data_IF_784931652482
#
_entry.id   IF_784931652482
#
_cell.length_a   1.000
_cell.length_b   1.000
_cell.length_c   1.000
_cell.angle_alpha   90.00
_cell.angle_beta   90.00
_cell.angle_gamma   90.00
#
_symmetry.space_group_name_H-M   'P 1'
#
loop_
_entity.id
_entity.type
_entity.pdbx_description
1 polymer ?
#
# COMPACT_ATOMS: atom_id res chain seq x y z
N UNK A 1 1.16 -11.89 -32.47
CA UNK A 1 0.07 -11.06 -31.70
C UNK A 1 0.43 -11.95 -30.36
N UNK A 2 1.16 -11.25 -29.44
CA UNK A 2 1.29 -11.95 -28.08
C UNK A 2 0.50 -11.52 -27.60
N UNK A 3 -0.50 -12.30 -27.08
CA UNK A 3 -1.74 -12.73 -25.77
C UNK A 3 -0.86 -12.74 -24.47
N UNK A 4 0.01 -11.51 -24.14
CA UNK A 4 0.57 -11.03 -22.86
C UNK A 4 -0.42 -11.94 -21.41
N UNK A 5 -0.67 -13.15 -21.38
CA UNK A 5 -1.50 -13.43 -20.58
C UNK A 5 -1.89 -12.80 -19.85
N UNK A 6 -3.20 -12.45 -20.01
CA UNK A 6 -4.17 -11.92 -18.60
C UNK A 6 -3.79 -12.53 -17.46
N UNK A 7 -2.35 -11.96 -16.41
CA UNK A 7 -2.56 -12.55 -15.08
C UNK A 7 -4.25 -11.79 -14.34
N UNK A 8 -4.74 -12.75 -14.17
CA UNK A 8 -6.54 -12.90 -13.47
C UNK A 8 -5.45 -12.04 -12.21
N UNK A 9 -5.93 -10.97 -11.98
CA UNK A 9 -6.09 -10.33 -10.56
C UNK A 9 -7.08 -11.02 -9.52
N UNK A 10 -6.31 -11.34 -8.42
CA UNK A 10 -6.88 -12.36 -7.33
C UNK A 10 -7.14 -11.66 -6.18
N UNK A 11 -8.14 -12.10 -5.13
CA UNK A 11 -8.37 -10.83 -3.89
C UNK A 11 -7.20 -10.88 -3.00
N UNK A 12 -6.75 -11.66 -2.88
CA UNK A 12 -5.23 -11.72 -2.39
C UNK A 12 -3.99 -10.86 -2.89
N UNK A 13 -4.65 -10.39 -4.28
CA UNK A 13 -3.57 -9.26 -4.65
C UNK A 13 -4.04 -7.88 -4.20
N UNK A 14 -5.46 -7.81 -4.34
CA UNK A 14 -6.51 -6.37 -3.77
C UNK A 14 -6.09 -6.55 -2.52
N UNK A 15 -6.25 -7.37 -1.76
CA UNK A 15 -5.98 -7.66 -0.35
C UNK A 15 -4.76 -6.99 0.40
N UNK A 16 -3.51 -7.21 -0.39
CA UNK A 16 -1.91 -6.91 -0.39
C UNK A 16 -2.30 -5.89 -0.81
N UNK A 17 -2.56 -5.02 -2.02
CA UNK A 17 -2.52 -3.95 -2.16
C UNK A 17 -2.96 -2.80 -1.14
N UNK A 18 -4.29 -3.03 -0.99
CA UNK A 18 -5.34 -2.65 0.84
C UNK A 18 -3.84 -2.40 1.75
N UNK A 19 -3.43 -3.15 1.65
CA UNK A 19 -2.63 -3.48 3.10
C UNK A 19 -1.68 -2.52 3.13
N UNK A 20 -0.89 -2.66 2.31
CA UNK A 20 0.43 -2.07 1.88
C UNK A 20 0.19 -0.55 1.79
N UNK A 21 -1.24 0.04 1.34
CA UNK A 21 -1.40 1.48 1.12
C UNK A 21 -1.76 1.55 2.40
N UNK A 22 -2.32 1.44 3.55
CA UNK A 22 -2.48 1.53 4.91
C UNK A 22 -1.32 1.30 5.88
N UNK A 23 0.02 0.14 5.69
CA UNK A 23 1.18 0.57 5.69
C UNK A 23 1.79 1.78 5.28
N UNK A 24 1.70 2.30 4.18
CA UNK A 24 2.79 3.25 3.96
C UNK A 24 2.07 4.22 4.54
N UNK A 25 0.53 4.82 4.59
CA UNK A 25 -0.25 5.75 5.20
C UNK A 25 0.45 5.73 6.73
N UNK A 26 0.78 4.32 7.94
CA UNK A 26 1.08 4.08 9.05
C UNK A 26 2.93 4.82 9.03
N UNK A 27 3.31 4.03 8.36
CA UNK A 27 4.81 4.65 8.54
C UNK A 27 5.19 6.06 8.01
N UNK A 28 4.07 6.80 6.99
CA UNK A 28 4.09 8.34 7.13
C UNK A 28 4.07 8.97 8.78
N UNK A 29 2.58 8.75 9.10
CA UNK A 29 2.45 8.86 10.68
C UNK A 29 3.73 9.03 11.90
N UNK A 30 4.14 7.62 12.02
CA UNK A 30 5.87 7.52 12.30
C UNK A 30 7.07 8.03 11.62
N UNK A 31 6.79 8.74 11.03
CA UNK A 31 8.09 9.85 10.31
C UNK A 31 7.58 10.95 10.71
N UNK A 32 6.74 11.12 10.48
CA UNK A 32 6.15 12.84 11.16
C UNK A 32 6.45 12.88 12.71
N UNK A 33 5.67 11.98 13.71
CA UNK A 33 6.05 12.27 14.90
C UNK A 33 7.69 11.73 15.41
N UNK A 34 8.34 10.66 14.45
CA UNK A 34 9.88 10.61 15.19
C UNK A 34 11.10 11.76 14.47
N UNK A 35 10.03 12.64 13.86
CA UNK A 35 10.78 13.92 13.03
C UNK A 35 10.49 14.89 13.97
N UNK A 36 8.91 15.06 14.59
CA UNK A 36 9.05 16.16 15.59
C UNK A 36 9.55 16.16 16.93
N UNK A 37 9.98 14.78 17.31
CA UNK A 37 10.58 14.29 18.51
C UNK A 37 12.13 14.28 18.44
N UNK A 38 12.87 14.73 17.48
CA UNK A 38 13.98 14.45 17.11
C UNK A 38 14.95 13.20 16.41
N UNK A 39 13.92 12.10 15.93
CA UNK A 39 14.84 11.28 15.38
C UNK A 39 16.02 11.68 14.97
N UNK A 40 17.15 10.57 14.49
CA UNK A 40 18.11 10.66 14.06
C UNK A 40 17.90 10.29 12.55
N UNK A 41 19.41 9.97 11.97
CA UNK A 41 19.44 9.68 10.83
C UNK A 41 19.10 8.11 10.40
N UNK A 42 19.33 6.95 11.44
CA UNK A 42 19.26 5.95 11.18
C UNK A 42 17.85 5.66 11.57
N UNK A 43 17.22 6.32 12.71
CA UNK A 43 15.38 5.81 12.41
C UNK A 43 14.94 6.35 11.37
N UNK A 44 15.67 7.84 10.76
CA UNK A 44 14.77 7.85 9.24
C UNK A 44 15.23 6.78 8.36
N UNK A 45 16.65 5.93 8.24
CA UNK A 45 16.45 5.41 7.45
C UNK A 45 16.04 4.09 7.71
N UNK A 46 15.83 4.02 7.98
CA UNK A 46 14.57 2.53 8.46
C UNK A 46 13.24 2.93 8.18
N UNK A 47 13.03 3.93 8.33
CA UNK A 47 11.39 4.01 8.05
C UNK A 47 12.16 3.87 6.65
N UNK A 48 12.30 4.70 5.57
CA UNK A 48 12.79 4.36 4.36
C UNK A 48 12.85 3.63 3.80
N UNK A 49 13.56 2.54 4.56
CA UNK A 49 13.68 0.93 3.76
C UNK A 49 12.40 0.44 4.04
N UNK A 50 11.65 0.22 5.08
CA UNK A 50 10.16 0.14 5.45
C UNK A 50 8.99 0.39 4.62
N UNK A 51 9.29 1.20 3.70
CA UNK A 51 8.51 1.86 2.89
C UNK A 51 8.81 1.30 1.43
N UNK A 52 10.47 1.41 1.29
CA UNK A 52 10.57 0.64 -0.13
C UNK A 52 10.13 -0.91 0.18
N UNK A 53 10.52 -1.55 1.24
CA UNK A 53 9.98 -3.20 0.94
C UNK A 53 8.60 -3.23 1.16
N UNK A 54 7.44 -1.87 1.55
CA UNK A 54 6.15 -2.26 1.55
C UNK A 54 6.05 -1.45 -0.22
N UNK A 55 6.56 -0.92 -0.65
CA UNK A 55 6.32 -0.92 -1.93
C UNK A 55 6.52 -1.98 -3.26
N UNK A 56 7.24 -3.00 -2.79
CA UNK A 56 7.32 -4.27 -3.40
C UNK A 56 6.05 -4.75 -3.40
N UNK A 57 4.99 -4.67 -2.34
CA UNK A 57 3.85 -5.87 -2.30
C UNK A 57 3.01 -5.08 -3.10
N UNK A 58 3.08 -3.89 -3.60
CA UNK A 58 2.07 -3.39 -4.79
C UNK A 58 2.14 -4.21 -5.54
N UNK A 59 1.05 -4.95 -6.41
CA UNK A 59 0.63 -5.73 -7.67
C UNK A 59 0.76 -4.06 -8.93
N UNK A 60 1.52 -3.84 -9.52
CA UNK A 60 1.07 -2.57 -10.74
C UNK A 60 -0.19 -3.06 -11.09
N UNK A 61 -0.67 -3.74 -11.86
CA UNK A 61 -2.17 -3.76 -12.09
C UNK A 61 -3.22 -3.75 -11.64
N UNK A 62 -3.04 -3.45 -9.84
CA UNK A 62 -3.74 -3.67 -8.97
C UNK A 62 -4.01 -1.96 -8.72
N UNK A 63 -2.87 -1.21 -8.84
CA UNK A 63 -2.45 0.30 -8.45
C UNK A 63 -3.02 0.66 -9.56
N UNK A 64 -3.14 -0.03 -10.99
CA UNK A 64 -3.53 0.53 -12.08
C UNK A 64 -5.37 1.00 -11.86
N UNK A 65 -5.57 -0.23 -11.31
CA UNK A 65 -7.06 -0.19 -11.08
C UNK A 65 -7.46 -0.05 -10.10
N UNK A 66 -7.19 0.65 -9.18
CA UNK A 66 -7.25 1.47 -7.99
C UNK A 66 -7.21 3.24 -8.79
N UNK A 67 -5.56 3.61 -9.48
CA UNK A 67 -5.76 4.73 -9.77
C UNK A 67 -6.86 5.55 -10.75
N UNK A 68 -7.22 4.15 -11.46
CA UNK A 68 -8.43 4.34 -12.63
C UNK A 68 -9.97 4.39 -12.22
N UNK A 69 -10.25 3.91 -10.50
CA UNK A 69 -11.25 4.07 -9.82
C UNK A 69 -12.34 3.25 -10.38
N UNK A 70 -11.35 1.79 -11.08
CA UNK A 70 -11.76 0.58 -11.29
C UNK A 70 -12.09 -0.68 -10.58
N UNK A 71 -10.84 -0.40 -9.26
CA UNK A 71 -11.03 -1.21 -8.02
C UNK A 71 -12.18 -1.36 -7.24
N UNK A 72 -12.82 -2.04 -7.40
CA UNK A 72 -14.28 -2.24 -6.81
C UNK A 72 -14.13 -3.05 -5.60
N UNK A 73 -13.60 -2.52 -4.38
CA UNK A 73 -13.39 -3.27 -3.16
C UNK A 73 -14.89 -3.44 -2.56
N UNK A 74 -15.58 -3.89 -1.83
CA UNK A 74 -16.62 -3.14 -1.41
C UNK A 74 -16.06 -2.82 -0.16
N UNK A 75 -15.93 -1.68 0.57
CA UNK A 75 -16.06 -1.05 1.62
C UNK A 75 -16.67 -1.69 2.53
N UNK A 76 -16.50 -2.51 3.37
CA UNK A 76 -17.09 -3.09 4.39
C UNK A 76 -17.66 -1.84 5.12
N UNK A 77 -18.90 -1.40 5.48
CA UNK A 77 -19.42 -0.30 5.78
C UNK A 77 -19.21 -0.78 7.59
N UNK A 78 -18.79 -0.38 8.67
CA UNK A 78 -19.14 -0.09 10.00
C UNK A 78 -20.60 -0.47 9.87
N UNK A 79 -21.40 -1.28 9.53
CA UNK A 79 -22.97 -1.16 10.17
C UNK A 79 -22.80 -0.95 11.69
N UNK A 80 -23.19 0.44 11.44
CA UNK A 80 -23.89 0.91 13.22
C UNK A 80 -24.42 -0.43 13.83
N UNK A 81 -23.90 -0.74 15.05
CA UNK A 81 -24.87 -1.15 16.34
C UNK A 81 -24.09 -0.45 17.20
#
# INVERSE_FOLDING_TARGET
MNDVGRQTITLDDIEEHETARWLDEQLGRIERLVREHGADDEMLEAISYLREDNASWVSPEVEELDRSGRLLVPREGGDGH
#
